data_IF_847947552248
#
_entry.id   IF_847947552248
#
_cell.length_a   1.000
_cell.length_b   1.000
_cell.length_c   1.000
_cell.angle_alpha   90.00
_cell.angle_beta   90.00
_cell.angle_gamma   90.00
#
_symmetry.space_group_name_H-M   'P 1'
#
loop_
_entity.id
_entity.type
_entity.pdbx_description
1 polymer ?
#
# COMPACT_ATOMS: atom_id res chain seq x y z
N UNK A 1 10.37 7.60 6.79
CA UNK A 1 9.58 7.00 8.39
C UNK A 1 11.27 6.61 9.14
N UNK A 2 11.70 6.24 9.37
CA UNK A 2 12.79 5.65 10.64
C UNK A 2 13.83 7.21 11.05
N UNK A 3 13.99 7.88 10.60
CA UNK A 3 14.40 9.40 10.92
C UNK A 3 13.58 9.50 11.45
N UNK A 4 12.51 10.38 11.13
CA UNK A 4 11.17 11.07 11.59
C UNK A 4 10.94 10.41 13.00
N UNK A 5 10.87 9.08 13.53
CA UNK A 5 9.92 8.24 13.90
C UNK A 5 11.16 8.25 15.44
N UNK A 6 12.50 8.75 15.21
CA UNK A 6 13.14 8.94 16.38
C UNK A 6 13.78 10.34 16.65
N UNK A 7 13.67 11.06 15.81
CA UNK A 7 14.00 12.67 16.18
C UNK A 7 14.73 12.89 15.09
N UNK A 8 15.13 12.28 14.44
CA UNK A 8 16.30 12.81 13.63
C UNK A 8 15.89 13.88 12.10
N UNK A 9 15.04 14.86 12.80
CA UNK A 9 14.51 15.99 11.63
C UNK A 9 15.72 16.21 10.85
N UNK A 10 16.88 16.47 11.13
CA UNK A 10 17.76 16.97 10.49
C UNK A 10 18.35 15.80 8.97
N UNK A 11 18.71 15.10 9.47
CA UNK A 11 18.30 13.94 8.51
C UNK A 11 17.58 13.26 8.13
N UNK A 12 16.30 13.46 8.20
CA UNK A 12 14.98 13.29 7.65
C UNK A 12 15.40 14.31 6.04
N UNK A 13 15.66 15.70 6.76
CA UNK A 13 15.83 16.88 5.81
C UNK A 13 16.60 16.47 4.82
N UNK A 14 17.94 16.11 5.22
CA UNK A 14 19.30 15.53 4.54
C UNK A 14 18.93 14.59 2.99
N UNK A 15 17.80 13.65 3.37
CA UNK A 15 17.14 13.02 2.40
C UNK A 15 16.30 13.80 1.02
N UNK A 16 16.35 15.42 0.93
CA UNK A 16 15.59 15.99 0.21
C UNK A 16 16.78 17.30 -0.58
N UNK A 17 16.24 17.30 -1.77
CA UNK A 17 17.25 18.46 -2.68
C UNK A 17 16.97 19.53 -2.06
N UNK A 18 18.20 20.38 -2.53
CA UNK A 18 18.24 21.93 -1.49
C UNK A 18 17.03 22.62 -2.09
N UNK A 19 16.60 22.57 -3.22
CA UNK A 19 15.34 23.22 -3.54
C UNK A 19 14.11 22.47 -3.75
N UNK A 20 13.95 21.60 -2.53
CA UNK A 20 12.60 20.66 -2.46
C UNK A 20 11.92 21.33 -1.51
N UNK A 21 10.23 20.48 -2.25
CA UNK A 21 9.40 21.13 -1.61
C UNK A 21 8.66 20.29 -0.45
N UNK A 22 7.81 20.38 -0.11
CA UNK A 22 7.27 19.70 1.45
C UNK A 22 5.58 20.57 1.88
N UNK A 23 4.60 19.87 1.03
CA UNK A 23 2.83 20.52 1.19
C UNK A 23 3.05 19.11 2.54
N UNK A 24 2.83 19.64 3.71
CA UNK A 24 2.21 19.23 5.01
C UNK A 24 0.24 19.47 5.05
N UNK A 25 -0.65 18.58 5.00
CA UNK A 25 -2.00 18.87 4.97
C UNK A 25 -2.26 19.34 3.80
N UNK A 26 -3.41 20.64 4.72
CA UNK A 26 -3.47 21.52 4.39
C UNK A 26 -2.87 22.78 4.66
N UNK A 27 -1.75 22.47 5.45
CA UNK A 27 -1.07 24.01 6.31
C UNK A 27 -0.40 24.72 4.80
N UNK A 28 0.34 24.30 4.12
CA UNK A 28 0.46 24.88 3.21
C UNK A 28 2.14 24.38 2.65
N UNK A 29 2.90 25.23 1.98
CA UNK A 29 4.13 24.23 0.89
C UNK A 29 4.97 25.06 1.83
N UNK A 30 6.08 24.42 2.17
CA UNK A 30 7.49 25.24 2.71
C UNK A 30 8.41 24.51 1.69
N UNK A 31 9.27 25.19 1.12
CA UNK A 31 10.34 25.14 -0.27
C UNK A 31 11.64 25.25 0.46
N UNK A 32 12.78 24.78 0.14
CA UNK A 32 13.96 24.58 0.56
C UNK A 32 14.22 23.87 1.37
N UNK A 33 15.71 22.66 1.70
CA UNK A 33 15.93 21.84 2.67
C UNK A 33 16.03 22.77 3.87
N UNK A 34 16.04 23.96 4.63
CA UNK A 34 16.62 24.59 5.62
C UNK A 34 14.95 24.57 6.29
N UNK A 35 13.96 25.26 4.72
CA UNK A 35 12.41 25.10 5.97
C UNK A 35 11.97 23.64 6.02
N UNK A 36 12.48 22.68 5.33
CA UNK A 36 11.66 21.25 5.46
C UNK A 36 11.94 20.79 6.76
N UNK A 37 13.33 21.18 6.98
CA UNK A 37 13.98 20.86 8.42
C UNK A 37 13.37 21.58 9.48
N UNK A 38 12.92 22.35 9.35
CA UNK A 38 12.20 23.12 10.81
C UNK A 38 10.90 22.76 10.56
N UNK A 39 10.19 22.06 9.35
CA UNK A 39 9.03 21.67 9.30
C UNK A 39 8.66 20.55 10.47
N UNK A 40 9.70 19.76 10.03
CA UNK A 40 9.98 18.39 10.51
C UNK A 40 10.06 18.21 11.86
N UNK A 41 11.01 19.41 12.46
CA UNK A 41 10.94 19.04 13.49
C UNK A 41 10.32 19.79 14.52
N UNK A 42 9.58 20.90 14.14
CA UNK A 42 8.21 21.34 14.70
C UNK A 42 6.92 20.10 14.99
N UNK A 43 6.78 19.86 13.66
CA UNK A 43 5.61 18.27 13.53
C UNK A 43 5.43 17.22 14.03
N UNK A 44 7.05 17.12 14.11
CA UNK A 44 7.68 15.90 15.32
C UNK A 44 7.47 15.95 16.59
N UNK A 45 7.53 17.29 16.82
CA UNK A 45 8.04 17.90 18.60
C UNK A 45 9.18 17.51 18.79
N UNK A 46 9.99 17.99 17.80
CA UNK A 46 11.40 18.08 18.33
C UNK A 46 12.01 19.60 18.57
N UNK A 47 13.30 20.24 18.85
CA UNK A 47 13.48 21.21 19.08
C UNK A 47 14.83 21.32 17.92
N UNK A 48 15.01 23.08 17.35
CA UNK A 48 15.65 23.02 16.73
C UNK A 48 16.72 23.72 17.68
N UNK A 49 17.17 23.52 18.58
CA UNK A 49 18.17 24.01 19.70
C UNK A 49 19.62 23.13 20.18
N UNK A 50 18.00 21.55 20.51
CA UNK A 50 18.67 20.89 21.50
C UNK A 50 19.44 19.44 20.23
N UNK A 51 20.20 18.64 20.86
CA UNK A 51 20.64 17.65 20.43
C UNK A 51 19.44 16.23 19.70
N UNK A 52 19.62 15.82 18.32
CA UNK A 52 18.80 15.28 17.71
C UNK A 52 18.11 13.85 18.64
N UNK A 53 16.68 13.70 18.27
CA UNK A 53 16.22 12.99 19.23
C UNK A 53 14.62 13.26 19.68
N UNK A 54 13.90 12.57 20.50
CA UNK A 54 12.37 12.81 20.76
C UNK A 54 12.84 12.81 22.32
N UNK A 55 12.23 14.07 22.53
CA UNK A 55 11.79 14.28 24.32
C UNK A 55 11.12 13.18 24.56
N UNK A 56 12.00 12.99 26.02
CA UNK A 56 11.56 11.74 27.31
C UNK A 56 9.92 11.53 27.18
N UNK A 57 9.87 10.70 27.12
CA UNK A 57 7.82 10.06 26.86
C UNK A 57 7.36 10.53 25.55
N UNK A 58 8.52 10.70 24.21
CA UNK A 58 7.20 11.15 23.00
C UNK A 58 7.19 9.91 22.20
N UNK A 59 6.21 9.52 21.89
CA UNK A 59 6.34 8.42 20.57
C UNK A 59 5.53 8.81 19.55
N UNK A 60 6.50 8.73 18.34
CA UNK A 60 6.15 9.45 17.00
C UNK A 60 6.26 8.23 15.78
N UNK A 61 6.02 7.05 16.11
CA UNK A 61 6.03 6.06 15.09
C UNK A 61 5.06 5.82 13.94
N UNK A 62 6.12 6.33 12.58
CA UNK A 62 5.44 6.89 11.50
C UNK A 62 5.67 5.79 10.31
N UNK A 63 5.31 4.65 10.51
CA UNK A 63 5.30 3.45 9.34
C UNK A 63 4.75 3.88 8.20
N UNK A 64 5.93 3.54 6.89
CA UNK A 64 5.24 3.64 5.37
C UNK A 64 5.50 2.45 4.96
N UNK A 65 3.91 2.37 4.40
CA UNK A 65 3.57 0.95 4.07
C UNK A 65 3.27 0.91 2.95
N UNK A 66 3.19 -0.58 1.71
CA UNK A 66 2.33 -0.39 0.61
C UNK A 66 3.29 0.84 -0.32
N UNK A 67 4.17 0.26 -0.52
CA UNK A 67 4.75 1.20 -1.58
C UNK A 67 4.05 1.21 -2.96
N UNK A 68 4.04 2.22 -3.50
CA UNK A 68 3.83 1.99 -4.95
C UNK A 68 4.72 3.36 -5.63
N UNK A 69 5.52 2.64 -6.53
CA UNK A 69 6.98 3.14 -6.65
C UNK A 69 6.92 3.14 -8.64
N UNK A 70 7.08 4.45 -9.41
CA UNK A 70 7.55 4.22 -10.54
C UNK A 70 8.40 4.74 -11.36
N UNK A 71 9.63 4.41 -11.31
CA UNK A 71 11.07 4.66 -12.22
C UNK A 71 10.43 5.59 -13.67
N UNK A 72 11.06 6.75 -14.10
CA UNK A 72 11.15 7.14 -15.38
C UNK A 72 11.81 6.29 -16.63
N UNK A 73 11.91 6.15 -17.62
CA UNK A 73 12.51 5.79 -18.69
C UNK A 73 14.00 6.22 -18.70
N UNK A 74 14.03 6.99 -18.37
CA UNK A 74 15.65 7.53 -18.40
C UNK A 74 16.53 7.48 -16.80
N UNK A 75 15.78 6.74 -15.96
CA UNK A 75 16.30 6.32 -15.06
C UNK A 75 16.40 7.67 -13.74
N UNK A 76 16.30 9.06 -14.55
CA UNK A 76 16.83 10.29 -13.54
C UNK A 76 15.25 10.58 -12.84
N UNK A 77 13.66 10.22 -13.04
CA UNK A 77 13.02 10.51 -12.25
C UNK A 77 12.39 9.49 -11.38
N UNK A 78 12.02 9.44 -10.19
CA UNK A 78 10.72 8.28 -10.09
C UNK A 78 9.52 9.35 -9.31
N UNK A 79 8.48 8.69 -8.70
CA UNK A 79 7.36 8.69 -8.04
C UNK A 79 7.49 8.01 -7.09
N UNK A 80 6.72 7.86 -5.98
CA UNK A 80 6.34 6.88 -4.81
C UNK A 80 4.96 7.18 -4.54
N UNK A 81 3.97 6.58 -4.16
CA UNK A 81 3.10 6.27 -3.00
C UNK A 81 3.45 5.64 -1.90
N UNK A 82 3.44 5.99 -0.99
CA UNK A 82 3.28 5.71 0.36
C UNK A 82 2.03 5.63 1.60
N UNK A 83 1.78 4.46 2.21
CA UNK A 83 0.39 4.93 3.44
C UNK A 83 1.26 4.89 4.61
N UNK A 84 1.05 6.00 5.09
CA UNK A 84 1.38 6.13 6.53
C UNK A 84 0.71 5.81 7.26
N UNK A 85 1.16 4.82 8.36
CA UNK A 85 0.51 4.98 9.72
C UNK A 85 1.07 5.17 11.03
N UNK A 86 0.58 6.24 11.57
CA UNK A 86 1.12 6.60 12.23
C UNK A 86 0.83 6.26 13.75
N UNK A 87 1.66 6.10 15.20
CA UNK A 87 1.09 5.70 16.42
C UNK A 87 1.90 7.15 17.09
N UNK A 88 1.35 7.78 17.40
CA UNK A 88 1.81 9.04 18.31
C UNK A 88 1.28 9.06 19.72
N UNK A 89 2.46 9.88 20.29
CA UNK A 89 1.44 10.23 22.05
C UNK A 89 2.97 10.94 23.03
N UNK A 90 2.30 11.21 24.19
CA UNK A 90 3.41 11.66 24.94
C UNK A 90 2.65 10.99 26.02
N UNK A 91 4.20 10.45 26.74
CA UNK A 91 3.58 9.34 27.79
C UNK A 91 2.81 10.14 29.35
N UNK A 92 1.93 9.52 29.40
CA UNK A 92 1.07 10.12 30.52
C UNK A 92 0.35 11.37 30.51
N UNK A 93 -0.04 11.92 28.96
CA UNK A 93 -0.65 13.29 29.06
C UNK A 93 -1.54 12.80 27.61
N UNK A 94 -1.26 12.18 26.22
CA UNK A 94 -2.40 12.04 25.12
C UNK A 94 -1.35 10.92 24.43
N UNK A 95 -2.33 10.33 23.89
CA UNK A 95 -1.79 8.99 22.47
C UNK A 95 -2.52 9.21 21.62
N UNK A 96 -1.97 9.33 20.12
CA UNK A 96 -2.84 9.36 19.25
C UNK A 96 -2.45 8.69 18.07
N UNK A 97 -3.81 8.24 16.68
CA UNK A 97 -3.05 7.31 16.33
C UNK A 97 -3.76 8.03 14.62
N UNK A 98 -3.05 8.20 13.42
CA UNK A 98 -3.50 8.29 12.51
C UNK A 98 -2.88 7.52 10.86
N UNK A 99 -3.55 8.67 10.11
CA UNK A 99 -3.56 7.56 8.23
C UNK A 99 -2.74 8.84 7.63
N UNK A 100 -2.11 8.66 6.76
CA UNK A 100 -1.90 9.41 5.76
C UNK A 100 -1.41 8.91 4.17
N UNK A 101 -2.02 9.22 2.98
CA UNK A 101 -1.27 8.94 1.83
C UNK A 101 0.24 9.82 1.27
N UNK A 102 1.47 9.29 1.19
CA UNK A 102 2.32 10.03 0.83
C UNK A 102 2.76 10.40 -0.56
N UNK A 103 2.81 11.14 -1.35
CA UNK A 103 3.04 11.12 -2.62
C UNK A 103 4.28 11.73 -2.35
N UNK A 104 5.50 11.35 -3.10
CA UNK A 104 6.77 11.81 -3.91
C UNK A 104 7.32 11.83 -4.83
N UNK A 105 8.09 12.66 -5.33
CA UNK A 105 8.84 13.02 -6.65
C UNK A 105 10.31 12.77 -5.98
N UNK A 106 10.88 12.06 -6.60
CA UNK A 106 12.60 11.96 -6.74
C UNK A 106 12.78 11.62 -7.49
N UNK A 107 14.21 12.52 -7.64
CA UNK A 107 15.76 13.10 -8.77
C UNK A 107 16.70 12.02 -8.52
N UNK A 108 17.53 11.41 -9.02
CA UNK A 108 19.07 11.17 -9.37
C UNK A 108 19.73 11.70 -9.53
N UNK A 109 20.75 12.06 -8.77
CA UNK A 109 21.63 13.21 -8.60
C UNK A 109 23.16 12.04 -8.77
N UNK A 110 23.73 11.83 -9.98
CA UNK A 110 24.78 11.28 -9.95
C UNK A 110 24.53 9.78 -9.00
N UNK A 111 23.94 9.20 -9.44
CA UNK A 111 23.75 7.54 -8.56
C UNK A 111 22.86 7.64 -6.80
N UNK A 112 22.63 9.10 -6.58
CA UNK A 112 21.81 9.42 -5.31
C UNK A 112 21.04 9.63 -5.41
N UNK A 113 19.42 8.68 -5.27
CA UNK A 113 18.39 9.43 -5.30
C UNK A 113 18.13 9.89 -4.05
N UNK A 114 17.59 11.45 -4.48
CA UNK A 114 16.92 11.89 -3.20
C UNK A 114 15.56 12.89 -3.62
N UNK A 115 14.67 13.23 -2.56
CA UNK A 115 13.42 13.48 -2.41
C UNK A 115 13.49 15.14 -3.14
N UNK A 116 12.51 15.05 -3.97
CA UNK A 116 12.64 16.80 -4.91
C UNK A 116 11.44 17.25 -4.30
N UNK A 117 10.15 16.81 -4.36
CA UNK A 117 9.08 16.92 -3.65
C UNK A 117 8.09 15.96 -2.74
N UNK A 118 7.39 16.44 -1.45
CA UNK A 118 6.64 15.77 -0.93
C UNK A 118 5.56 16.17 -0.89
N UNK A 119 4.31 15.20 -1.16
CA UNK A 119 2.77 16.27 -0.89
C UNK A 119 2.59 14.72 0.75
N UNK A 120 2.38 15.61 1.81
CA UNK A 120 1.49 14.71 2.79
C UNK A 120 0.09 15.00 2.82
N UNK A 121 -0.57 14.03 2.28
CA UNK A 121 -2.08 14.06 2.34
C UNK A 121 -2.67 13.10 3.67
N UNK A 122 -2.56 13.61 4.84
CA UNK A 122 -3.47 13.82 6.52
C UNK A 122 -4.38 12.89 5.40
N UNK A 123 -4.95 11.78 6.00
CA UNK A 123 -6.27 11.91 6.35
C UNK A 123 -7.21 12.09 7.57
N UNK A 124 -6.53 11.54 8.57
CA UNK A 124 -6.67 11.71 9.83
C UNK A 124 -5.72 11.35 10.90
N UNK A 125 -5.87 12.32 12.26
CA UNK A 125 -5.33 11.79 13.57
C UNK A 125 -6.47 11.67 14.71
N UNK A 126 -6.39 11.20 15.04
CA UNK A 126 -7.69 10.67 16.37
C UNK A 126 -7.10 10.24 17.26
N UNK A 127 -7.45 10.74 18.70
CA UNK A 127 -6.94 9.53 20.02
C UNK A 127 -7.17 8.51 19.54
N UNK A 128 -6.54 8.00 20.63
CA UNK A 128 -6.90 6.50 20.75
C UNK A 128 -8.85 5.85 21.02
N UNK A 129 -8.85 6.38 22.03
CA UNK A 129 -10.35 6.66 22.85
C UNK A 129 -11.15 6.73 22.17
N UNK A 130 -12.18 6.28 21.59
CA UNK A 130 -13.24 6.23 20.59
C UNK A 130 -12.68 6.18 19.14
N UNK A 131 -11.33 6.54 18.97
CA UNK A 131 -10.80 6.21 17.46
C UNK A 131 -11.08 7.17 16.51
N UNK A 132 -11.39 6.57 15.26
CA UNK A 132 -11.77 7.74 14.34
C UNK A 132 -13.12 7.91 14.37
N UNK A 133 -13.75 6.84 15.01
CA UNK A 133 -15.36 7.04 14.92
C UNK A 133 -15.67 8.19 15.80
N UNK A 134 -14.61 8.93 16.89
CA UNK A 134 -15.04 9.99 17.73
C UNK A 134 -15.05 11.68 16.43
N UNK A 135 -13.98 11.70 15.44
CA UNK A 135 -13.90 12.52 14.62
C UNK A 135 -15.01 13.38 14.24
N UNK A 136 -15.19 14.20 14.51
CA UNK A 136 -16.90 15.18 14.05
C UNK A 136 -15.94 16.35 12.74
N UNK A 137 -16.85 16.54 12.32
CA UNK A 137 -16.16 17.11 10.77
C UNK A 137 -16.05 18.81 11.32
N UNK A 138 -16.82 19.45 12.45
CA UNK A 138 -16.81 21.19 12.71
C UNK A 138 -15.57 21.12 13.37
N UNK A 139 -15.05 20.00 13.97
CA UNK A 139 -13.93 20.04 15.29
C UNK A 139 -12.61 20.25 14.59
N UNK A 140 -12.20 19.83 13.32
CA UNK A 140 -10.95 19.89 12.57
C UNK A 140 -10.44 21.26 12.26
N UNK A 141 -8.97 21.43 12.72
CA UNK A 141 -8.49 22.77 12.45
C UNK A 141 -8.36 22.99 10.85
N UNK A 142 -8.45 23.58 9.69
CA UNK A 142 -8.00 24.41 8.94
C UNK A 142 -6.51 24.06 8.27
N UNK A 143 -6.02 24.56 9.65
CA UNK A 143 -4.44 24.32 9.41
C UNK A 143 -3.82 24.09 10.84
N UNK A 144 -2.79 23.35 10.95
CA UNK A 144 -2.56 22.85 12.46
C UNK A 144 -1.37 23.84 13.01
N UNK A 145 -1.63 23.91 14.59
CA UNK A 145 -1.02 24.57 14.96
C UNK A 145 0.34 25.38 14.63
N UNK A 146 1.27 23.92 14.02
CA UNK A 146 2.71 24.42 13.67
C UNK A 146 2.67 25.72 12.37
N UNK A 147 1.22 25.23 11.64
CA UNK A 147 1.21 26.34 10.52
C UNK A 147 0.93 27.88 11.08
N UNK A 148 0.20 28.10 11.84
CA UNK A 148 0.33 29.25 12.82
C UNK A 148 1.50 30.04 12.96
N UNK A 149 2.60 29.33 13.79
CA UNK A 149 4.01 29.94 14.18
C UNK A 149 5.02 30.00 13.14
N UNK A 150 4.55 29.04 12.48
CA UNK A 150 5.42 28.56 10.94
C UNK A 150 4.65 28.91 9.86
N UNK A 151 4.70 29.97 9.25
CA UNK A 151 3.75 30.05 7.87
C UNK A 151 4.69 29.39 7.15
N UNK A 152 3.56 28.72 5.88
CA UNK A 152 4.29 28.12 4.84
C UNK A 152 5.09 29.22 3.62
N UNK A 153 5.85 28.65 2.72
CA UNK A 153 5.77 30.05 1.72
C UNK A 153 4.83 30.05 0.75
N UNK A 154 4.06 29.08 0.19
CA UNK A 154 2.95 28.56 -0.22
C UNK A 154 1.55 28.64 0.32
N UNK A 155 0.76 28.83 -0.14
CA UNK A 155 -0.85 27.93 -0.03
C UNK A 155 -0.28 26.46 -0.67
N UNK A 156 -1.28 25.96 0.23
CA UNK A 156 -1.86 24.65 -1.28
C UNK A 156 -2.68 24.72 -2.23
N UNK A 157 -2.40 24.03 -3.78
CA UNK A 157 -2.80 24.66 -4.56
C UNK A 157 -3.86 23.68 -4.72
N UNK A 158 -4.59 22.83 -4.18
CA UNK A 158 -6.42 22.45 -3.89
C UNK A 158 -6.15 21.84 -2.35
N UNK A 159 -6.96 22.97 -1.20
CA UNK A 159 -7.25 22.30 -0.04
C UNK A 159 -7.97 21.20 -0.23
N UNK A 160 -7.91 19.93 0.83
CA UNK A 160 -8.89 19.07 0.55
C UNK A 160 -9.62 19.06 1.69
N UNK A 161 -10.42 18.05 2.31
CA UNK A 161 -11.61 17.55 3.27
C UNK A 161 -10.94 16.19 3.88
N UNK A 162 -10.24 16.20 5.33
CA UNK A 162 -10.04 15.31 5.93
C UNK A 162 -11.32 14.68 6.65
N UNK A 163 -10.92 13.12 7.05
CA UNK A 163 -11.91 12.13 7.07
C UNK A 163 -12.66 12.88 8.40
N UNK A 164 -14.02 13.14 8.82
CA UNK A 164 -14.61 12.26 7.86
C UNK A 164 -15.15 12.28 6.45
N UNK A 165 -14.71 13.52 5.96
CA UNK A 165 -14.90 13.80 4.58
C UNK A 165 -14.06 12.32 4.02
N UNK A 166 -14.45 12.52 2.48
CA UNK A 166 -14.06 11.23 1.71
C UNK A 166 -12.97 12.31 0.92
N UNK A 167 -11.80 12.24 0.87
CA UNK A 167 -10.81 12.77 -0.11
C UNK A 167 -9.81 11.34 -0.94
N UNK A 168 -9.61 11.34 -2.40
CA UNK A 168 -8.79 10.11 -2.75
C UNK A 168 -7.82 11.25 -3.18
N UNK A 169 -6.78 11.40 -2.62
CA UNK A 169 -5.20 11.61 -3.54
C UNK A 169 -4.98 11.10 -4.54
N UNK A 170 -4.94 12.06 -5.86
CA UNK A 170 -4.30 11.80 -7.06
C UNK A 170 -3.45 10.71 -7.39
N UNK A 171 -3.51 9.64 -8.34
CA UNK A 171 -2.48 8.80 -8.09
C UNK A 171 -1.53 8.56 -9.39
N UNK A 172 -0.37 9.17 -8.68
CA UNK A 172 0.81 9.84 -10.21
C UNK A 172 0.81 8.87 -10.83
N UNK A 173 0.40 7.60 -10.94
CA UNK A 173 0.39 6.48 -12.21
C UNK A 173 -0.86 6.20 -12.57
N UNK A 174 -2.15 7.24 -12.36
CA UNK A 174 -2.87 7.01 -13.37
C UNK A 174 -2.72 7.56 -14.61
N UNK A 175 -3.41 6.22 -15.98
CA UNK A 175 -2.74 6.48 -17.23
C UNK A 175 -1.13 5.80 -17.65
N UNK A 176 -0.53 5.50 -16.87
CA UNK A 176 0.89 4.80 -17.04
C UNK A 176 1.08 3.76 -16.48
N UNK A 177 0.89 2.76 -17.66
CA UNK A 177 1.24 1.51 -18.06
C UNK A 177 2.32 0.83 -17.59
N UNK A 178 3.81 1.93 -17.34
CA UNK A 178 4.73 1.16 -17.04
C UNK A 178 5.03 0.93 -15.61
N UNK A 179 3.85 1.36 -14.64
CA UNK A 179 3.89 0.47 -13.08
C UNK A 179 3.53 -0.61 -13.11
N UNK A 180 3.07 -1.21 -13.93
CA UNK A 180 3.08 -2.87 -14.05
C UNK A 180 3.65 -3.76 -14.93
N UNK A 181 4.42 -2.65 -15.79
CA UNK A 181 5.35 -3.38 -17.54
C UNK A 181 6.34 -3.97 -16.61
N UNK A 182 7.05 -5.17 -17.12
CA UNK A 182 7.80 -5.98 -17.69
C UNK A 182 7.78 -6.24 -18.84
N UNK A 183 9.08 -6.58 -19.38
CA UNK A 183 9.43 -7.58 -21.08
C UNK A 183 8.26 -8.51 -21.00
N UNK A 184 7.57 -8.69 -22.10
CA UNK A 184 6.76 -9.94 -22.70
C UNK A 184 7.87 -10.82 -22.27
N UNK A 185 7.31 -12.40 -22.01
CA UNK A 185 7.90 -13.57 -21.63
C UNK A 185 8.58 -13.87 -23.53
N UNK A 186 9.93 -13.97 -23.21
CA UNK A 186 10.45 -14.10 -24.72
C UNK A 186 10.88 -15.58 -24.56
N UNK A 187 10.66 -15.78 -25.81
CA UNK A 187 11.32 -17.66 -26.01
C UNK A 187 12.82 -17.44 -26.17
N UNK A 188 13.47 -18.38 -25.63
CA UNK A 188 14.84 -18.23 -25.71
C UNK A 188 15.48 -18.00 -27.07
N UNK A 189 15.94 -17.17 -27.79
CA UNK A 189 16.11 -18.04 -29.35
C UNK A 189 17.17 -18.60 -29.29
N UNK A 190 17.45 -19.80 -30.27
CA UNK A 190 18.78 -20.77 -30.32
C UNK A 190 19.23 -20.11 -30.95
N UNK A 191 20.43 -19.98 -30.64
CA UNK A 191 21.76 -19.82 -30.84
C UNK A 191 22.58 -20.57 -31.60
N UNK A 192 23.89 -19.93 -32.28
CA UNK A 192 24.77 -21.19 -33.02
C UNK A 192 25.47 -21.29 -31.66
N UNK A 193 25.84 -22.37 -32.14
CA UNK A 193 27.58 -23.53 -31.14
C UNK A 193 28.75 -22.81 -31.64
N UNK A 194 28.92 -20.94 -31.73
CA UNK A 194 30.00 -20.56 -31.82
C UNK A 194 30.22 -19.47 -30.89
N UNK A 195 31.47 -18.96 -30.76
CA UNK A 195 31.96 -17.44 -30.21
C UNK A 195 30.57 -16.54 -29.81
N UNK A 196 30.13 -16.24 -30.84
CA UNK A 196 28.93 -14.77 -30.94
C UNK A 196 27.99 -15.65 -30.45
N UNK A 197 27.48 -16.83 -30.87
CA UNK A 197 26.23 -17.27 -30.13
C UNK A 197 26.11 -17.60 -28.84
N UNK A 198 27.66 -18.27 -28.04
CA UNK A 198 28.05 -17.81 -26.52
C UNK A 198 27.25 -16.53 -26.13
N UNK A 199 27.73 -15.80 -26.47
CA UNK A 199 28.01 -14.31 -26.22
C UNK A 199 26.31 -13.89 -26.34
N UNK A 200 25.76 -14.29 -27.18
CA UNK A 200 24.42 -14.19 -27.42
C UNK A 200 23.26 -14.57 -26.56
N UNK A 201 23.72 -16.03 -25.95
CA UNK A 201 23.01 -16.67 -24.91
C UNK A 201 23.05 -15.95 -23.63
N UNK A 202 24.16 -15.72 -23.23
CA UNK A 202 24.89 -14.81 -22.11
C UNK A 202 24.19 -13.48 -21.94
N UNK A 203 23.84 -12.99 -22.94
CA UNK A 203 23.07 -11.82 -23.17
C UNK A 203 21.73 -11.96 -23.06
N UNK A 204 21.09 -12.95 -23.75
CA UNK A 204 19.76 -13.57 -23.55
C UNK A 204 19.55 -13.56 -22.10
N UNK A 205 20.26 -14.63 -21.59
CA UNK A 205 20.04 -14.96 -19.73
C UNK A 205 20.43 -13.80 -19.05
N UNK A 206 20.73 -12.70 -19.20
CA UNK A 206 21.44 -11.79 -17.68
C UNK A 206 19.88 -10.88 -17.97
N UNK A 207 19.71 -10.55 -19.67
CA UNK A 207 18.02 -10.01 -19.91
C UNK A 207 17.12 -11.00 -19.69
N UNK A 208 17.00 -11.92 -19.01
CA UNK A 208 15.82 -12.68 -18.90
C UNK A 208 16.05 -12.28 -16.85
N UNK A 209 17.17 -12.52 -16.57
CA UNK A 209 17.65 -11.97 -15.13
C UNK A 209 17.00 -10.46 -14.88
N UNK A 210 17.47 -9.73 -15.62
CA UNK A 210 16.88 -8.29 -15.17
C UNK A 210 15.18 -7.61 -15.23
N UNK A 211 14.47 -8.68 -16.65
CA UNK A 211 13.43 -8.74 -16.60
C UNK A 211 12.08 -9.41 -15.73
N UNK A 212 12.73 -10.52 -14.80
CA UNK A 212 12.47 -11.04 -13.89
C UNK A 212 12.36 -10.08 -12.39
N UNK A 213 13.83 -9.27 -12.32
CA UNK A 213 13.82 -8.36 -11.20
C UNK A 213 13.14 -7.64 -11.62
N UNK A 214 12.76 -6.70 -12.60
CA UNK A 214 11.54 -6.09 -13.43
C UNK A 214 10.30 -6.16 -12.81
N UNK A 215 9.80 -7.44 -12.89
CA UNK A 215 8.26 -8.28 -12.49
C UNK A 215 8.21 -8.01 -11.52
N UNK A 216 9.37 -8.52 -10.34
CA UNK A 216 9.46 -8.54 -8.98
C UNK A 216 9.10 -7.26 -8.74
N UNK A 217 9.10 -5.84 -8.99
CA UNK A 217 8.98 -4.75 -8.85
C UNK A 217 7.10 -4.61 -9.46
N UNK A 218 7.24 -5.06 -10.48
CA UNK A 218 5.70 -4.81 -11.33
C UNK A 218 4.94 -5.30 -10.64
N UNK A 219 5.07 -6.52 -9.72
CA UNK A 219 3.98 -7.37 -8.75
C UNK A 219 3.86 -6.18 -7.72
N UNK A 220 4.56 -5.81 -7.08
CA UNK A 220 4.83 -5.09 -5.89
C UNK A 220 3.35 -3.96 -6.25
N UNK A 221 3.94 -3.07 -7.41
CA UNK A 221 2.50 -1.81 -7.70
C UNK A 221 1.54 -2.61 -7.84
N UNK A 222 1.04 -3.43 -8.94
CA UNK A 222 0.22 -4.35 -9.11
C UNK A 222 -0.78 -4.38 -8.22
N UNK A 223 -0.37 -4.95 -6.83
CA UNK A 223 -0.41 -5.39 -5.42
C UNK A 223 -1.00 -4.20 -4.76
N UNK A 224 -0.15 -3.01 -5.12
CA UNK A 224 -0.40 -2.01 -4.25
C UNK A 224 -1.45 -0.93 -5.23
N UNK A 225 -1.25 -1.35 -6.13
CA UNK A 225 -2.32 -0.42 -6.87
C UNK A 225 -3.85 -0.85 -6.42
N UNK A 226 -3.99 -2.41 -6.40
CA UNK A 226 -5.00 -2.66 -6.50
C UNK A 226 -5.71 -2.45 -4.78
N UNK A 227 -4.70 -2.77 -3.64
CA UNK A 227 -4.85 -2.14 -2.24
C UNK A 227 -5.75 -0.97 -2.25
N UNK A 228 -4.89 0.26 -2.78
CA UNK A 228 -5.23 1.26 -3.18
C UNK A 228 -6.72 1.82 -3.91
N UNK A 229 -7.14 1.20 -4.84
CA UNK A 229 -7.92 0.50 -5.82
C UNK A 229 -9.22 0.19 -4.40
N UNK A 230 -9.30 -0.75 -3.97
CA UNK A 230 -10.35 -1.48 -2.78
C UNK A 230 -10.29 -0.37 -1.58
N UNK A 231 -9.53 0.48 -1.30
CA UNK A 231 -9.19 1.27 -0.09
C UNK A 231 -10.12 2.20 -0.38
N UNK A 232 -10.49 2.82 -1.72
CA UNK A 232 -11.05 3.96 -2.01
C UNK A 232 -12.30 3.47 -2.95
N UNK A 233 -13.27 2.51 -2.90
CA UNK A 233 -14.26 2.22 -3.51
C UNK A 233 -14.10 2.11 -4.58
N UNK A 234 -12.97 1.97 -5.36
CA UNK A 234 -12.55 1.95 -7.12
C UNK A 234 -13.11 0.57 -7.73
N UNK A 235 -13.69 0.10 -7.93
CA UNK A 235 -13.96 -1.46 -7.63
C UNK A 235 -13.99 -1.91 -9.47
N UNK A 236 -14.70 -0.89 -10.55
CA UNK A 236 -14.08 -1.12 -11.90
C UNK A 236 -12.84 -1.39 -12.03
N UNK A 237 -11.86 -0.01 -11.16
CA UNK A 237 -10.39 0.25 -11.50
C UNK A 237 -9.99 -1.15 -11.11
N UNK A 238 -10.07 -2.26 -10.00
CA UNK A 238 -9.75 -3.13 -9.36
C UNK A 238 -9.95 -3.93 -9.69
N UNK A 239 -10.89 -4.12 -10.89
CA UNK A 239 -11.69 -5.15 -11.51
C UNK A 239 -10.58 -5.32 -12.81
N UNK A 240 -10.22 -4.01 -13.34
CA UNK A 240 -9.43 -4.00 -14.17
C UNK A 240 -7.99 -4.45 -14.31
N UNK A 241 -7.41 -4.90 -13.27
CA UNK A 241 -6.09 -5.27 -13.13
C UNK A 241 -6.15 -7.14 -13.31
N UNK A 242 -7.50 -7.77 -13.49
CA UNK A 242 -7.53 -9.19 -14.02
C UNK A 242 -7.53 -9.33 -15.20
N UNK A 243 -6.79 -10.63 -15.63
CA UNK A 243 -6.55 -11.45 -16.72
C UNK A 243 -8.23 -11.36 -17.27
N UNK A 244 -9.09 -11.58 -18.46
CA UNK A 244 -9.96 -11.34 -19.15
C UNK A 244 -10.88 -12.42 -18.45
N UNK A 245 -10.10 -13.45 -18.03
CA UNK A 245 -10.55 -14.96 -17.91
C UNK A 245 -9.94 -14.87 -15.76
N UNK A 246 -9.39 -14.15 -15.60
CA UNK A 246 -8.90 -14.44 -14.17
C UNK A 246 -10.19 -14.59 -13.02
N UNK A 247 -9.53 -14.80 -12.02
CA UNK A 247 -10.54 -14.99 -10.88
C UNK A 247 -10.51 -14.40 -9.43
N UNK A 248 -11.59 -13.77 -8.82
CA UNK A 248 -11.55 -13.01 -7.17
C UNK A 248 -12.12 -14.05 -6.56
N UNK A 249 -11.59 -14.27 -5.32
CA UNK A 249 -12.29 -15.06 -4.06
C UNK A 249 -11.80 -14.26 -2.79
N UNK A 250 -12.66 -14.41 -1.97
CA UNK A 250 -12.70 -13.50 -0.59
C UNK A 250 -13.47 -14.32 0.67
N UNK A 251 -12.33 -14.74 1.41
CA UNK A 251 -13.21 -15.60 2.05
C UNK A 251 -13.90 -16.84 1.69
N UNK A 252 -15.32 -16.84 2.37
CA UNK A 252 -16.04 -17.99 1.80
C UNK A 252 -17.55 -17.41 0.78
N UNK A 253 -16.83 -16.03 0.14
CA UNK A 253 -17.95 -16.10 -0.22
C UNK A 253 -17.82 -16.23 -2.14
N UNK A 254 -17.34 -16.98 -2.17
CA UNK A 254 -17.21 -18.74 -3.87
C UNK A 254 -16.35 -17.43 -4.76
N UNK A 255 -16.46 -17.87 -6.35
CA UNK A 255 -15.52 -17.36 -7.12
C UNK A 255 -16.33 -17.12 -7.77
N UNK A 256 -15.78 -15.70 -8.19
CA UNK A 256 -15.68 -14.80 -9.13
C UNK A 256 -15.02 -14.53 -10.38
N UNK A 257 -15.51 -14.77 -11.81
CA UNK A 257 -14.71 -14.99 -12.84
C UNK A 257 -14.46 -14.03 -14.22
N UNK A 258 -13.87 -13.40 -14.51
CA UNK A 258 -13.63 -12.77 -15.29
C UNK A 258 -14.01 -11.29 -14.50
N UNK A 259 -13.64 -10.48 -15.60
CA UNK A 259 -13.69 -8.63 -14.77
C UNK A 259 -15.13 -7.96 -14.47
N UNK A 260 -16.13 -8.54 -15.36
CA UNK A 260 -17.38 -7.82 -14.93
C UNK A 260 -18.21 -8.80 -13.70
N UNK A 261 -17.24 -10.43 -13.46
CA UNK A 261 -17.71 -10.97 -12.45
C UNK A 261 -16.72 -10.62 -11.04
N UNK A 262 -15.90 -10.53 -11.62
CA UNK A 262 -15.02 -9.44 -10.16
C UNK A 262 -15.39 -8.35 -9.74
N UNK A 263 -15.79 -7.80 -10.60
CA UNK A 263 -16.10 -6.10 -9.76
C UNK A 263 -17.60 -6.56 -8.90
N UNK A 264 -18.54 -7.56 -10.01
CA UNK A 264 -19.73 -7.92 -8.78
C UNK A 264 -19.19 -8.24 -7.68
N UNK A 265 -18.55 -9.37 -7.58
CA UNK A 265 -17.75 -10.16 -6.55
C UNK A 265 -17.17 -9.39 -5.57
N UNK A 266 -15.84 -8.17 -5.62
CA UNK A 266 -15.85 -6.53 -4.99
C UNK A 266 -16.72 -6.28 -4.43
N UNK A 267 -17.66 -6.07 -4.84
CA UNK A 267 -18.86 -4.69 -4.68
C UNK A 267 -19.24 -5.52 -3.54
N UNK A 268 -19.31 -6.46 -3.42
CA UNK A 268 -20.12 -7.07 -1.85
C UNK A 268 -19.66 -6.80 -0.40
N UNK A 269 -18.73 -5.47 -1.05
CA UNK A 269 -17.68 -5.05 0.34
C UNK A 269 -18.42 -3.36 0.50
N UNK A 270 -19.74 -3.12 -0.33
CA UNK A 270 -20.44 -2.38 -0.66
C UNK A 270 -20.92 -1.59 -1.79
N UNK A 271 -21.28 -0.28 -2.13
CA UNK A 271 -21.57 0.47 -2.56
C UNK A 271 -19.90 0.85 -3.20
N UNK A 272 -20.02 1.82 -4.14
CA UNK A 272 -18.50 2.14 -5.41
C UNK A 272 -18.21 3.65 -4.63
N UNK A 273 -17.19 3.81 -4.54
CA UNK A 273 -16.61 5.08 -4.09
C UNK A 273 -16.85 4.87 -2.33
N UNK A 274 -16.33 5.80 -1.65
CA UNK A 274 -16.55 6.20 0.17
C UNK A 274 -17.48 6.57 0.56
N UNK A 275 -18.42 6.46 1.10
CA UNK A 275 -19.44 6.94 1.84
C UNK A 275 -18.67 8.59 3.26
N UNK A 276 -19.14 9.40 3.00
CA UNK A 276 -19.01 9.84 4.54
C UNK A 276 -18.59 9.31 5.91
N UNK A 277 -18.07 9.20 6.40
CA UNK A 277 -17.28 8.62 7.38
C UNK A 277 -17.23 7.37 7.82
N UNK A 278 -16.96 6.55 6.10
CA UNK A 278 -16.36 5.55 6.03
C UNK A 278 -14.97 5.69 6.02
N UNK A 279 -14.15 4.19 6.70
CA UNK A 279 -13.27 3.83 6.52
C UNK A 279 -12.99 2.31 5.87
N UNK A 280 -11.88 2.28 5.06
CA UNK A 280 -11.93 0.56 3.99
C UNK A 280 -10.57 0.45 3.80
N UNK A 281 -9.73 0.53 4.90
CA UNK A 281 -8.28 0.23 4.74
C UNK A 281 -8.28 -1.03 4.47
N UNK A 282 -7.37 -1.77 3.67
CA UNK A 282 -6.92 -3.18 3.36
C UNK A 282 -5.81 -3.14 2.93
N UNK A 283 -4.63 -3.02 3.99
CA UNK A 283 -3.14 -2.60 4.09
C UNK A 283 -2.35 -3.65 3.65
N UNK A 284 -1.31 -3.48 2.01
CA UNK A 284 -0.93 -4.81 1.38
C UNK A 284 0.51 -4.84 2.36
N UNK A 285 0.97 -6.05 2.73
CA UNK A 285 2.43 -6.03 3.47
C UNK A 285 2.70 -7.17 3.12
N UNK A 286 4.14 -7.49 3.69
CA UNK A 286 4.72 -8.45 3.62
C UNK A 286 5.00 -9.50 2.48
N UNK A 287 5.53 -8.82 1.13
CA UNK A 287 5.44 -9.66 -0.06
C UNK A 287 6.56 -10.82 0.12
N UNK A 288 5.56 -11.88 -0.23
CA UNK A 288 7.36 -13.35 -0.78
C UNK A 288 6.35 -13.35 -2.75
N UNK A 289 7.27 -13.13 -3.50
CA UNK A 289 7.15 -12.80 -4.70
C UNK A 289 8.06 -14.01 -5.52
N UNK A 290 7.11 -15.12 -6.23
CA UNK A 290 8.24 -15.79 -7.25
C UNK A 290 7.60 -15.90 -8.42
N UNK A 291 8.43 -15.17 -9.06
CA UNK A 291 8.70 -15.26 -10.91
C UNK A 291 8.90 -16.45 -11.46
N UNK A 292 8.33 -16.94 -12.53
CA UNK A 292 8.15 -17.80 -13.16
C UNK A 292 9.54 -17.86 -13.98
N UNK A 293 10.37 -18.47 -14.20
CA UNK A 293 11.61 -18.92 -15.09
C UNK A 293 11.95 -18.38 -16.47
N UNK A 294 10.96 -18.48 -16.95
CA UNK A 294 10.35 -17.86 -18.34
C UNK A 294 9.74 -15.84 -17.85
N UNK A 295 9.70 -15.65 -17.14
CA UNK A 295 9.12 -14.68 -16.76
C UNK A 295 7.37 -14.63 -16.96
N UNK A 296 6.74 -15.25 -17.57
CA UNK A 296 5.34 -15.41 -18.05
C UNK A 296 4.16 -15.84 -17.04
N UNK A 297 4.92 -16.08 -15.78
CA UNK A 297 3.65 -16.41 -14.70
C UNK A 297 4.59 -16.01 -13.23
N UNK A 298 3.70 -15.60 -12.48
CA UNK A 298 4.05 -15.29 -10.95
C UNK A 298 3.05 -15.83 -9.97
N UNK A 299 3.90 -16.42 -8.48
CA UNK A 299 2.87 -16.05 -8.00
C UNK A 299 3.40 -15.42 -6.52
N UNK A 300 2.62 -14.83 -5.88
CA UNK A 300 2.89 -14.09 -4.77
C UNK A 300 1.93 -14.21 -3.39
N UNK A 301 2.45 -14.19 -2.43
CA UNK A 301 1.75 -13.88 -0.86
C UNK A 301 1.94 -12.71 -0.09
N UNK A 302 1.00 -12.66 -0.25
CA UNK A 302 0.48 -10.97 0.67
C UNK A 302 0.46 -10.93 2.49
N UNK A 303 0.10 -10.44 3.16
CA UNK A 303 -0.55 -10.40 4.59
C UNK A 303 -1.32 -8.78 4.29
N UNK A 304 -2.89 -8.96 4.43
CA UNK A 304 -3.68 -7.41 4.52
C UNK A 304 -3.94 -7.55 6.57
N UNK A 305 -3.57 -5.69 6.66
CA UNK A 305 -3.91 -5.84 8.12
C UNK A 305 -5.34 -4.66 7.56
N UNK A 306 -6.86 -5.40 8.33
CA UNK A 306 -7.60 -4.54 7.81
C UNK A 306 -8.34 -3.53 8.75
N UNK A 307 -8.90 -2.13 8.21
CA UNK A 307 -9.46 -1.23 9.31
C UNK A 307 -10.13 -0.93 8.56
N UNK A 308 -11.59 -1.09 9.06
CA UNK A 308 -13.08 -0.49 8.30
C UNK A 308 -13.74 -0.04 9.75
N UNK A 309 -14.65 1.10 9.04
CA UNK A 309 -15.65 1.54 9.46
C UNK A 309 -16.63 1.97 8.73
N UNK A 310 -18.10 1.64 9.17
CA UNK A 310 -19.29 2.32 8.26
C UNK A 310 -20.27 2.54 9.12
N UNK A 311 -21.32 3.20 8.61
CA UNK A 311 -22.54 4.20 9.78
C UNK A 311 -21.94 3.77 11.36
N UNK A 312 -20.74 4.02 11.59
CA UNK A 312 -20.48 4.05 13.75
C UNK A 312 -20.17 2.94 13.53
N UNK A 313 -20.31 1.69 12.68
CA UNK A 313 -19.49 1.32 13.42
C UNK A 313 -18.24 0.72 12.85
N UNK A 314 -16.99 0.10 13.74
CA UNK A 314 -16.30 -0.30 13.33
C UNK A 314 -15.59 -1.74 13.32
N UNK A 315 -14.99 -2.26 12.57
CA UNK A 315 -14.09 -3.68 12.44
C UNK A 315 -12.85 -3.88 12.09
N UNK A 316 -11.92 -4.74 12.57
CA UNK A 316 -10.24 -4.99 11.66
C UNK A 316 -10.58 -6.37 11.76
N UNK A 317 -9.72 -6.24 11.05
CA UNK A 317 -9.19 -8.15 10.40
C UNK A 317 -8.03 -8.15 10.12
N UNK A 318 -7.27 -9.64 9.91
CA UNK A 318 -6.20 -9.81 8.84
C UNK A 318 -6.73 -10.78 7.91
N UNK A 319 -5.99 -10.96 7.15
CA UNK A 319 -5.92 -12.33 6.47
C UNK A 319 -4.65 -12.39 5.26
N UNK A 320 -4.66 -13.52 4.72
CA UNK A 320 -3.42 -13.68 3.80
C UNK A 320 -3.93 -13.69 2.33
N UNK A 321 -3.34 -12.44 1.49
CA UNK A 321 -3.54 -13.04 -0.08
C UNK A 321 -2.51 -14.87 -0.48
N UNK A 322 -3.10 -14.88 -1.61
CA UNK A 322 -2.51 -16.11 -2.24
C UNK A 322 -2.85 -16.05 -4.08
N UNK A 323 -1.61 -15.53 -4.27
CA UNK A 323 -2.01 -15.22 -5.54
C UNK A 323 -1.57 -15.67 -6.88
N UNK A 324 -1.99 -15.43 -8.02
CA UNK A 324 -1.67 -16.25 -9.26
C UNK A 324 -1.52 -14.94 -9.87
N UNK A 325 -0.64 -14.68 -11.36
CA UNK A 325 -0.05 -13.84 -12.16
C UNK A 325 0.27 -14.16 -13.62
N UNK A 326 -0.19 -13.20 -14.63
CA UNK A 326 0.03 -13.76 -16.04
C UNK A 326 1.04 -12.02 -16.43
N UNK A 327 2.06 -12.48 -16.99
CA UNK A 327 2.58 -11.57 -18.12
C UNK A 327 1.83 -11.31 -19.24
N UNK A 328 0.76 -10.66 -19.30
CA UNK A 328 0.16 -10.52 -20.61
C UNK A 328 1.19 -9.86 -21.33
N UNK A 329 1.39 -9.86 -22.20
CA UNK A 329 2.70 -8.76 -23.49
C UNK A 329 3.45 -8.08 -22.64
N UNK A 330 3.80 -8.16 -21.61
CA UNK A 330 4.87 -7.19 -21.05
C UNK A 330 3.94 -6.89 -19.82
N UNK A 331 2.81 -6.71 -19.33
CA UNK A 331 2.04 -5.96 -18.80
C UNK A 331 1.56 -7.30 -17.65
N UNK A 332 1.74 -7.52 -16.30
CA UNK A 332 1.50 -8.00 -15.45
C UNK A 332 0.01 -7.86 -14.81
N UNK A 333 -0.95 -8.99 -15.09
CA UNK A 333 -2.17 -8.96 -14.77
C UNK A 333 -2.43 -10.08 -13.40
N UNK A 334 -3.35 -10.28 -12.49
CA UNK A 334 -4.22 -10.80 -11.67
C UNK A 334 -4.83 -11.90 -12.42
N UNK A 335 -4.42 -13.85 -12.50
CA UNK A 335 -4.97 -14.37 -12.99
C UNK A 335 -5.87 -15.53 -12.05
N UNK A 336 -5.20 -15.15 -11.04
CA UNK A 336 -6.21 -15.59 -9.82
C UNK A 336 -5.76 -14.66 -8.11
N UNK A 337 -6.84 -14.25 -7.81
CA UNK A 337 -6.72 -13.67 -6.80
C UNK A 337 -7.56 -14.08 -5.46
N UNK A 338 -6.61 -14.85 -4.60
CA UNK A 338 -7.61 -15.50 -3.60
C UNK A 338 -7.33 -14.73 -1.92
N UNK A 339 -7.99 -14.10 -1.42
CA UNK A 339 -8.08 -13.48 0.13
C UNK A 339 -8.40 -14.23 0.78
N UNK A 340 -7.66 -15.16 1.94
CA UNK A 340 -7.83 -15.49 3.03
C UNK A 340 -8.35 -15.16 4.27
N UNK A 341 -9.87 -15.33 4.79
CA UNK A 341 -9.87 -14.45 6.32
C UNK A 341 -9.13 -15.51 6.80
N UNK A 342 -8.31 -14.35 8.03
CA UNK A 342 -7.56 -15.00 9.06
C UNK A 342 -8.50 -15.05 10.41
N UNK A 343 -9.03 -13.31 10.41
CA UNK A 343 -10.07 -12.77 11.52
C UNK A 343 -10.53 -11.75 11.44
N UNK A 344 -11.61 -11.55 12.09
CA UNK A 344 -12.65 -10.35 11.85
C UNK A 344 -12.61 -9.75 13.03
N UNK A 345 -12.54 -9.03 13.92
CA UNK A 345 -13.18 -8.23 15.30
C UNK A 345 -13.49 -6.51 15.15
N UNK A 346 -15.00 -7.13 16.19
CA UNK A 346 -14.91 -5.72 16.59
C UNK A 346 -13.73 -5.11 17.39
N UNK A 347 -13.48 -3.46 16.96
CA UNK A 347 -12.46 -2.52 17.49
C UNK A 347 -12.44 -2.39 18.86
N UNK A 348 -14.24 -2.11 19.89
CA UNK A 348 -14.10 -2.24 20.64
C UNK A 348 -13.59 -3.59 22.14
N UNK A 349 -14.45 -4.59 21.35
CA UNK A 349 -14.48 -5.69 22.32
C UNK A 349 -12.84 -7.02 21.63
N UNK A 350 -12.11 -6.12 20.51
CA UNK A 350 -11.40 -7.19 20.29
C UNK A 350 -11.90 -8.28 19.36
N UNK A 351 -10.61 -9.10 18.79
CA UNK A 351 -10.73 -10.35 17.68
C UNK A 351 -11.71 -11.30 18.82
N UNK A 352 -10.81 -11.73 20.42
CA UNK A 352 -10.97 -12.65 20.87
C UNK A 352 -11.97 -13.06 21.71
N UNK A 353 -12.25 -11.95 21.97
CA UNK A 353 -14.23 -11.34 22.83
C UNK A 353 -14.94 -11.69 21.71
N UNK A 354 -15.31 -11.21 20.86
CA UNK A 354 -16.51 -11.39 19.79
C UNK A 354 -15.59 -11.23 18.30
N UNK A 355 -15.41 -12.90 17.97
CA UNK A 355 -15.18 -13.21 16.67
C UNK A 355 -16.67 -12.87 15.84
N UNK A 356 -16.32 -12.16 14.43
CA UNK A 356 -17.01 -12.17 13.66
C UNK A 356 -17.12 -13.14 12.25
N UNK A 357 -17.76 -13.84 12.42
CA UNK A 357 -17.64 -14.88 11.19
C UNK A 357 -17.31 -14.18 9.91
N UNK A 358 -17.27 -15.10 8.76
CA UNK A 358 -16.98 -14.56 7.68
C UNK A 358 -18.40 -14.96 6.85
N UNK A 359 -18.76 -14.17 5.92
CA UNK A 359 -20.25 -13.69 5.23
C UNK A 359 -20.50 -15.07 4.20
N UNK A 360 -21.35 -15.59 4.62
CA UNK A 360 -21.60 -16.82 3.27
C UNK A 360 -21.91 -16.11 2.16
N UNK A 361 -21.96 -17.30 1.19
CA UNK A 361 -22.19 -17.35 -0.22
C UNK A 361 -23.72 -16.20 -0.29
N UNK A 362 -23.13 -15.33 -0.78
CA UNK A 362 -24.46 -14.29 -1.58
C UNK A 362 -25.41 -14.93 -2.43
N UNK A 363 -26.47 -14.72 -2.02
CA UNK A 363 -28.00 -14.87 -2.82
C UNK A 363 -28.17 -13.43 -3.88
N UNK A 364 -27.94 -12.56 -3.47
CA UNK A 364 -28.22 -11.37 -4.08
C UNK A 364 -27.23 -11.30 -4.95
N UNK A 365 -26.05 -11.74 -4.90
CA UNK A 365 -24.90 -11.48 -6.08
C UNK A 365 -24.10 -13.01 -5.89
N UNK A 366 -24.99 -13.90 -6.38
CA UNK A 366 -24.36 -15.12 -6.49
C UNK A 366 -22.88 -14.99 -7.25
N UNK A 367 -22.19 -16.22 -6.68
CA UNK A 367 -20.78 -16.52 -7.54
C UNK A 367 -20.80 -17.40 -8.68
N UNK A 368 -19.64 -17.18 -9.74
CA UNK A 368 -19.82 -18.30 -10.68
C UNK A 368 -19.53 -19.78 -10.69
N UNK A 369 -18.83 -19.90 -9.18
CA UNK A 369 -18.42 -21.29 -8.98
C UNK A 369 -18.65 -21.50 -7.32
N UNK A 370 -18.65 -22.51 -6.82
CA UNK A 370 -18.28 -22.32 -5.10
C UNK A 370 -17.18 -21.95 -4.74
N UNK A 371 -17.03 -21.46 -3.28
CA UNK A 371 -15.29 -21.53 -3.02
C UNK A 371 -14.27 -22.97 -3.07
N UNK A 372 -13.62 -22.54 -3.65
CA UNK A 372 -12.04 -23.64 -4.08
C UNK A 372 -12.22 -23.87 -2.69
N UNK A 373 -11.87 -23.41 -1.46
CA UNK A 373 -11.66 -24.18 -0.13
C UNK A 373 -12.46 -23.90 0.78
N UNK A 374 -13.14 -24.73 1.60
CA UNK A 374 -13.91 -24.74 2.72
C UNK A 374 -13.49 -24.55 4.01
N UNK A 375 -13.48 -23.41 4.78
CA UNK A 375 -12.90 -23.38 5.62
C UNK A 375 -13.48 -22.59 6.64
N UNK A 376 -13.14 -22.06 7.83
CA UNK A 376 -13.75 -20.90 9.03
C UNK A 376 -12.35 -20.33 9.49
N UNK A 377 -12.61 -19.05 9.98
CA UNK A 377 -12.29 -18.26 10.40
C UNK A 377 -11.50 -18.41 11.78
N UNK A 378 -10.85 -17.83 12.30
CA UNK A 378 -10.39 -17.53 13.85
C UNK A 378 -11.71 -17.53 14.92
N UNK A 379 -11.94 -18.50 15.73
CA UNK A 379 -10.92 -19.38 15.92
C UNK A 379 -10.74 -21.17 15.97
N UNK A 380 -11.27 -21.13 14.38
CA UNK A 380 -10.15 -22.08 13.82
C UNK A 380 -8.91 -21.77 13.24
N UNK A 381 -7.99 -23.01 13.63
CA UNK A 381 -6.74 -22.29 12.83
C UNK A 381 -7.17 -22.62 11.42
N UNK A 382 -6.82 -21.89 9.98
CA UNK A 382 -6.90 -22.50 8.93
C UNK A 382 -5.20 -21.84 8.75
N UNK A 383 -4.37 -22.81 8.24
CA UNK A 383 -3.46 -22.38 7.44
C UNK A 383 -3.60 -22.19 5.84
N UNK A 384 -3.16 -21.35 5.60
CA UNK A 384 -3.00 -20.86 3.68
C UNK A 384 -2.16 -21.80 3.48
N UNK A 385 -1.92 -22.54 2.30
CA UNK A 385 -1.21 -23.19 1.89
C UNK A 385 0.27 -22.41 1.24
N UNK A 386 1.53 -22.35 1.28
CA UNK A 386 2.17 -22.03 0.42
C UNK A 386 2.61 -21.96 -0.80
N UNK A 387 3.03 -21.40 -1.62
CA UNK A 387 3.19 -22.13 -3.22
C UNK A 387 4.92 -22.05 -3.29
N UNK A 388 5.70 -21.94 -1.74
CA UNK A 388 6.56 -22.33 -1.97
C UNK A 388 7.06 -23.17 -1.42
N UNK A 389 8.37 -24.10 -1.30
CA UNK A 389 9.15 -24.54 -0.10
C UNK A 389 10.27 -24.07 0.83
N UNK A 390 10.30 -24.43 1.92
CA UNK A 390 11.06 -23.85 2.36
C UNK A 390 12.60 -23.42 2.06
N UNK A 391 12.83 -22.49 2.02
CA UNK A 391 13.89 -21.93 0.84
C UNK A 391 15.19 -22.41 1.41
N UNK A 392 15.43 -23.15 2.58
CA UNK A 392 17.23 -23.39 2.86
C UNK A 392 16.81 -25.04 2.97
N UNK A 393 15.68 -25.88 3.49
CA UNK A 393 15.98 -27.53 3.74
C UNK A 393 15.43 -27.75 2.57
N UNK A 394 14.64 -26.55 1.74
CA UNK A 394 13.95 -27.70 0.41
C UNK A 394 12.58 -28.28 0.59
N UNK A 395 12.68 -28.73 1.70
CA UNK A 395 11.48 -29.46 2.08
C UNK A 395 9.99 -28.47 1.68
N UNK A 396 9.12 -29.48 1.42
CA UNK A 396 7.37 -29.25 1.53
C UNK A 396 7.21 -28.67 2.68
N UNK A 397 6.39 -27.75 3.26
CA UNK A 397 5.66 -27.16 4.29
C UNK A 397 4.61 -28.83 4.30
N UNK A 398 4.70 -29.21 5.14
CA UNK A 398 3.90 -29.65 5.84
C UNK A 398 2.71 -29.46 7.08
N UNK A 399 1.54 -30.01 6.09
CA UNK A 399 0.44 -29.81 6.51
C UNK A 399 -0.56 -29.87 5.50
N UNK A 400 -1.38 -31.07 5.01
CA UNK A 400 -2.18 -31.68 5.86
C UNK A 400 -3.51 -30.77 5.89
#
# INVERSE_FOLDING_TARGET
GYYTDKGYFGEAADLFTEDATFQWGNDGVYSGKARIKELLTRQGGGSMKEVAGLPFGRLNLRMQLQPMVTVSADGRTANARWREWGLLGEYKKAIFWGDAVVEDRYVNDAGTWKIASRQYFQNFVSPYQGGWAALKRDGLPARSEVAKDFVPDAPVAKPYAMFPAVYVPPYHYDGNPRAIQSRPAAATPKRADDAVGKLEQLADAKQLQLDRTQSVRALENLQAMYGYYIDKGQWKKAAALFTRDGTYEFGQSGVYVGNASVERGIGLMGPANLEEGQLNNYVMVQPIIHVGEDNRTAKARWRSDVLLSRKGAGRWGGGVYENEYVNDNGTWKFSKLHYYVTFWGDYEAGWAAKPIPMDPVSTSVPPDRPPTLVYESFPKLQVVPFHYANPVSGRPHAGE
#
